data_IF_346131863460
#
_entry.id   IF_346131863460
#
_cell.length_a   1.000
_cell.length_b   1.000
_cell.length_c   1.000
_cell.angle_alpha   90.00
_cell.angle_beta   90.00
_cell.angle_gamma   90.00
#
_symmetry.space_group_name_H-M   'P 1'
#
loop_
_entity.id
_entity.type
_entity.pdbx_description
1 polymer ?
#
# COMPACT_ATOMS: atom_id res chain seq x y z
N UNK A 1 -39.15 -73.13 20.00
CA UNK A 1 -39.15 -73.39 21.12
C UNK A 1 -38.39 -72.69 22.28
N UNK A 2 -39.38 -71.95 23.31
CA UNK A 2 -38.93 -70.51 24.24
C UNK A 2 -37.87 -69.30 23.41
N UNK A 3 -38.20 -68.47 24.24
CA UNK A 3 -39.17 -67.91 25.43
C UNK A 3 -38.95 -66.08 25.09
N UNK A 4 -39.92 -65.70 25.37
CA UNK A 4 -39.92 -63.64 25.99
C UNK A 4 -38.85 -63.96 26.85
N UNK A 5 -37.99 -62.50 26.98
CA UNK A 5 -38.47 -60.99 27.49
C UNK A 5 -37.21 -60.27 27.39
N UNK A 6 -37.79 -58.33 27.28
CA UNK A 6 -38.48 -57.63 27.81
C UNK A 6 -37.36 -56.24 28.00
N UNK A 7 -38.21 -54.95 27.64
CA UNK A 7 -37.93 -53.80 28.20
C UNK A 7 -36.51 -53.26 27.67
N UNK A 8 -36.67 -51.89 27.33
CA UNK A 8 -37.11 -51.03 28.37
C UNK A 8 -37.62 -49.09 26.96
N UNK A 9 -38.83 -48.54 27.72
CA UNK A 9 -38.78 -47.23 27.28
C UNK A 9 -38.15 -46.31 27.07
N UNK A 10 -37.95 -45.45 26.17
CA UNK A 10 -37.73 -43.87 26.39
C UNK A 10 -39.21 -43.49 25.61
N UNK A 11 -39.95 -42.38 25.81
CA UNK A 11 -40.72 -41.58 25.60
C UNK A 11 -40.16 -40.34 26.14
N UNK A 12 -40.30 -39.50 24.64
CA UNK A 12 -39.85 -38.00 24.29
C UNK A 12 -40.93 -37.57 24.13
N UNK A 13 -41.73 -36.75 24.41
CA UNK A 13 -43.31 -35.76 24.14
C UNK A 13 -42.72 -35.04 23.41
N UNK A 14 -43.95 -34.87 22.09
CA UNK A 14 -43.68 -34.12 21.24
C UNK A 14 -45.10 -33.26 21.78
N UNK A 15 -44.45 -32.36 22.16
CA UNK A 15 -45.87 -31.25 22.50
C UNK A 15 -45.64 -30.26 21.63
N UNK A 16 -47.21 -30.20 20.94
CA UNK A 16 -48.00 -29.15 20.61
C UNK A 16 -48.32 -27.93 20.94
N UNK A 17 -47.89 -26.73 20.86
CA UNK A 17 -48.56 -25.23 21.39
C UNK A 17 -48.83 -24.56 20.15
N UNK A 18 -50.19 -24.36 19.73
CA UNK A 18 -50.56 -23.04 18.64
C UNK A 18 -50.43 -22.23 19.81
N UNK A 19 -49.73 -21.20 19.18
CA UNK A 19 -50.31 -19.46 19.65
C UNK A 19 -50.14 -18.61 17.91
N UNK A 20 -51.17 -17.65 18.13
CA UNK A 20 -51.63 -17.02 17.28
C UNK A 20 -51.13 -15.68 16.53
N UNK A 21 -51.61 -15.55 15.74
CA UNK A 21 -50.74 -14.48 15.05
C UNK A 21 -51.04 -13.06 15.43
N UNK A 22 -49.98 -12.18 16.04
CA UNK A 22 -50.29 -10.75 16.22
C UNK A 22 -49.89 -9.90 15.21
N UNK A 23 -50.65 -9.39 14.41
CA UNK A 23 -50.59 -8.10 13.34
C UNK A 23 -50.11 -7.08 14.09
N UNK A 24 -49.08 -6.57 13.91
CA UNK A 24 -48.70 -5.29 14.22
C UNK A 24 -47.60 -4.98 12.99
N UNK A 25 -48.64 -3.74 12.48
CA UNK A 25 -48.01 -2.50 11.57
C UNK A 25 -47.16 -1.87 11.65
N UNK A 26 -46.47 -1.81 10.46
CA UNK A 26 -45.15 -1.67 10.36
C UNK A 26 -44.67 -1.44 8.90
N UNK A 27 -45.49 -0.23 7.89
CA UNK A 27 -45.73 0.40 6.52
C UNK A 27 -44.20 0.74 6.70
N UNK A 28 -43.33 -0.14 5.74
CA UNK A 28 -42.27 0.59 5.64
C UNK A 28 -42.09 -0.21 3.80
N UNK A 29 -43.09 0.86 3.37
CA UNK A 29 -43.10 0.87 1.43
C UNK A 29 -41.80 1.35 1.36
N UNK A 30 -40.83 -0.20 1.11
CA UNK A 30 -39.28 0.55 0.45
C UNK A 30 -39.45 0.04 -1.38
N UNK A 31 -40.80 1.04 -1.78
CA UNK A 31 -40.47 1.28 -3.21
C UNK A 31 -39.62 2.11 -3.62
N UNK A 32 -38.52 1.65 -3.70
CA UNK A 32 -37.21 2.63 -4.14
C UNK A 32 -37.65 1.30 -5.71
N UNK A 33 -37.90 2.60 -6.34
CA UNK A 33 -38.34 2.36 -8.12
C UNK A 33 -36.88 1.90 -8.84
N UNK A 34 -37.52 0.58 -9.39
CA UNK A 34 -36.94 0.06 -10.31
C UNK A 34 -36.98 1.18 -11.57
N UNK A 35 -35.99 2.16 -11.32
CA UNK A 35 -35.00 2.78 -12.61
C UNK A 35 -34.39 2.21 -13.54
N UNK A 36 -35.43 1.61 -14.46
CA UNK A 36 -34.76 0.92 -15.98
C UNK A 36 -33.42 1.88 -16.10
N UNK A 37 -32.52 1.51 -15.21
CA UNK A 37 -31.12 1.86 -16.10
C UNK A 37 -31.01 1.31 -16.91
N UNK A 38 -31.49 1.43 -18.14
CA UNK A 38 -30.41 1.08 -19.55
C UNK A 38 -29.29 1.25 -19.13
N UNK A 39 -28.48 -0.20 -19.72
CA UNK A 39 -27.16 0.41 -19.30
C UNK A 39 -26.66 1.35 -20.03
N UNK A 40 -25.26 2.66 -20.21
CA UNK A 40 -25.28 3.30 -20.81
C UNK A 40 -24.73 2.54 -22.08
N UNK A 41 -25.35 3.01 -23.24
CA UNK A 41 -24.85 2.09 -24.32
C UNK A 41 -24.19 3.19 -25.27
N UNK A 42 -23.14 3.67 -24.71
CA UNK A 42 -22.43 5.00 -25.48
C UNK A 42 -20.82 4.49 -24.67
N UNK A 43 -20.37 3.26 -25.16
CA UNK A 43 -18.37 2.74 -25.48
C UNK A 43 -18.55 3.87 -26.24
N UNK A 44 -17.96 5.02 -25.86
CA UNK A 44 -17.51 6.39 -26.15
C UNK A 44 -15.57 5.76 -26.25
N UNK A 45 -15.42 4.80 -26.85
CA UNK A 45 -14.26 4.20 -26.40
C UNK A 45 -13.24 5.32 -27.42
N UNK A 46 -13.19 6.55 -26.47
CA UNK A 46 -11.90 7.29 -26.60
C UNK A 46 -10.84 6.94 -26.73
N UNK A 47 -10.25 7.15 -28.27
CA UNK A 47 -9.05 6.36 -28.58
C UNK A 47 -7.46 6.23 -27.36
N UNK A 48 -7.46 5.10 -26.74
CA UNK A 48 -6.46 5.47 -25.91
C UNK A 48 -4.89 5.41 -26.51
N UNK A 49 -4.59 6.77 -25.91
CA UNK A 49 -2.72 7.37 -26.32
C UNK A 49 -2.00 6.18 -25.84
N UNK A 50 -1.87 5.57 -24.92
CA UNK A 50 -0.78 4.31 -24.70
C UNK A 50 -1.64 3.47 -24.52
N UNK A 51 -1.30 2.47 -25.49
CA UNK A 51 -1.79 0.91 -25.52
C UNK A 51 -0.63 0.11 -25.44
N UNK A 52 -1.08 -0.87 -24.19
CA UNK A 52 -0.39 -1.46 -23.16
C UNK A 52 -0.52 -2.89 -24.54
N UNK A 53 0.55 -3.63 -24.83
CA UNK A 53 1.26 -4.45 -25.29
C UNK A 53 1.80 -5.69 -24.81
N UNK A 54 1.82 -6.51 -23.90
CA UNK A 54 3.05 -7.16 -23.33
C UNK A 54 3.13 -8.39 -24.21
N UNK A 55 4.09 -8.69 -24.20
CA UNK A 55 5.07 -10.30 -24.90
C UNK A 55 4.81 -11.17 -23.67
N UNK A 56 4.66 -12.57 -23.90
CA UNK A 56 4.45 -13.69 -23.26
C UNK A 56 5.13 -13.71 -22.25
N UNK A 57 6.71 -13.19 -22.03
CA UNK A 57 7.77 -13.19 -21.18
C UNK A 57 7.38 -12.07 -20.06
N UNK A 58 6.78 -11.25 -20.71
CA UNK A 58 5.82 -10.53 -19.82
C UNK A 58 4.82 -10.78 -18.98
N UNK A 59 4.05 -11.19 -19.46
CA UNK A 59 2.59 -11.72 -19.20
C UNK A 59 3.17 -12.81 -17.68
N UNK A 60 4.09 -13.78 -18.07
CA UNK A 60 4.54 -14.54 -17.39
C UNK A 60 5.48 -14.02 -15.83
N UNK A 61 6.16 -12.82 -16.14
CA UNK A 61 6.31 -12.40 -15.16
C UNK A 61 5.48 -11.35 -14.56
N UNK A 62 4.71 -10.80 -15.03
CA UNK A 62 3.42 -10.04 -14.20
C UNK A 62 2.55 -11.06 -13.23
N UNK A 63 2.60 -12.50 -13.81
CA UNK A 63 1.39 -13.50 -13.15
C UNK A 63 2.34 -14.32 -11.91
N UNK A 64 3.94 -14.54 -11.96
CA UNK A 64 4.57 -14.87 -11.35
C UNK A 64 4.56 -13.79 -9.70
N UNK A 65 5.06 -12.07 -10.56
CA UNK A 65 4.42 -11.78 -8.95
C UNK A 65 3.44 -11.32 -8.38
N UNK A 66 2.18 -11.35 -9.33
CA UNK A 66 0.89 -11.86 -8.70
C UNK A 66 0.59 -12.67 -7.76
N UNK A 67 1.00 -14.18 -8.04
CA UNK A 67 0.66 -15.29 -7.65
C UNK A 67 2.04 -15.28 -6.26
N UNK A 68 3.26 -15.12 -6.43
CA UNK A 68 3.62 -15.07 -4.80
C UNK A 68 3.77 -13.74 -4.39
N UNK A 69 2.98 -12.52 -4.51
CA UNK A 69 2.95 -11.13 -3.63
C UNK A 69 4.34 -10.94 -3.60
N UNK A 70 5.27 -10.98 -4.59
CA UNK A 70 6.75 -10.69 -4.89
C UNK A 70 6.95 -9.02 -4.73
N UNK A 71 7.18 -8.51 -3.57
CA UNK A 71 7.71 -6.99 -3.40
C UNK A 71 7.07 -6.14 -2.66
N UNK A 72 7.12 -5.05 -3.32
CA UNK A 72 6.03 -4.00 -2.86
C UNK A 72 4.56 -4.16 -3.16
N UNK A 73 3.43 -3.57 -2.36
CA UNK A 73 2.39 -3.71 -2.55
C UNK A 73 1.83 -2.54 -3.96
N UNK A 74 2.42 -1.82 -3.98
CA UNK A 74 2.60 -1.14 -5.10
C UNK A 74 2.94 -1.87 -6.44
N UNK A 75 4.30 -2.74 -6.27
CA UNK A 75 4.59 -3.48 -7.30
C UNK A 75 3.48 -4.81 -7.80
N UNK A 76 2.79 -5.32 -7.09
CA UNK A 76 1.77 -5.94 -7.35
C UNK A 76 0.46 -5.45 -7.73
N UNK A 77 0.23 -4.35 -7.50
CA UNK A 77 -0.63 -3.07 -7.53
C UNK A 77 -0.42 -3.08 -9.28
N UNK A 78 0.95 -2.92 -9.53
CA UNK A 78 1.07 -1.92 -11.16
C UNK A 78 0.55 -3.59 -12.17
N UNK A 79 1.24 -4.42 -11.69
CA UNK A 79 1.34 -5.60 -12.34
C UNK A 79 -0.21 -5.85 -12.30
N UNK A 80 -0.98 -6.64 -11.69
CA UNK A 80 -2.38 -6.35 -11.92
C UNK A 80 -3.07 -5.55 -12.37
N UNK A 81 -2.65 -4.35 -12.64
CA UNK A 81 -3.10 -3.01 -13.64
C UNK A 81 -2.73 -3.35 -15.25
N UNK A 82 -1.55 -4.06 -15.02
CA UNK A 82 -0.70 -4.10 -16.56
C UNK A 82 -1.33 -5.31 -17.21
N UNK A 83 -1.88 -6.63 -16.30
CA UNK A 83 -2.55 -7.83 -16.85
C UNK A 83 -3.65 -7.34 -17.24
N UNK A 84 -4.54 -6.76 -16.45
CA UNK A 84 -5.78 -6.19 -17.03
C UNK A 84 -5.74 -5.16 -18.30
N UNK A 85 -4.99 -4.57 -18.43
CA UNK A 85 -4.87 -3.32 -19.75
C UNK A 85 -4.28 -3.82 -20.82
N UNK A 86 -3.68 -5.14 -20.51
CA UNK A 86 -3.02 -5.87 -22.13
C UNK A 86 -4.39 -6.01 -22.70
N UNK A 87 -3.57 -5.85 -23.97
CA UNK A 87 -5.03 -5.54 -25.49
C UNK A 87 -4.65 -6.76 -25.83
N UNK A 88 -3.61 -7.60 -25.54
CA UNK A 88 -4.23 -8.75 -26.44
C UNK A 88 -4.25 -9.96 -25.34
N UNK A 89 -4.83 -9.38 -24.03
CA UNK A 89 -5.45 -9.99 -22.91
C UNK A 89 -6.64 -9.64 -22.54
N UNK A 90 -6.87 -9.30 -21.37
CA UNK A 90 -8.54 -9.08 -20.87
C UNK A 90 -8.72 -7.41 -21.96
N UNK A 91 -8.17 -6.69 -21.99
CA UNK A 91 -8.09 -5.22 -22.95
C UNK A 91 -9.09 -4.31 -21.93
N UNK A 92 -9.25 -4.46 -20.68
CA UNK A 92 -10.29 -3.58 -19.71
C UNK A 92 -10.43 -2.17 -19.77
N UNK A 93 -11.09 -1.53 -19.51
CA UNK A 93 -11.26 -0.21 -19.57
C UNK A 93 -10.40 0.12 -18.41
N UNK A 94 -10.36 1.62 -18.33
CA UNK A 94 -9.55 2.41 -17.60
C UNK A 94 -10.47 2.47 -16.15
N UNK A 95 -11.67 2.74 -16.30
CA UNK A 95 -12.71 2.53 -15.28
C UNK A 95 -12.46 1.42 -14.74
N UNK A 96 -12.98 0.48 -15.54
CA UNK A 96 -13.27 -0.99 -14.91
C UNK A 96 -11.72 -1.37 -14.28
N UNK A 97 -10.59 -1.54 -14.18
CA UNK A 97 -9.45 -1.83 -14.01
C UNK A 97 -9.24 -0.72 -12.02
N UNK A 98 -9.64 0.40 -12.58
CA UNK A 98 -9.72 1.55 -11.60
C UNK A 98 -11.10 0.88 -10.13
N UNK A 99 -11.69 0.75 -10.67
CA UNK A 99 -13.00 0.01 -9.91
C UNK A 99 -12.66 -1.30 -9.25
N UNK A 100 -11.83 -2.28 -9.95
CA UNK A 100 -11.36 -3.60 -9.82
C UNK A 100 -10.55 -3.33 -8.26
N UNK A 101 -9.34 -2.35 -8.45
CA UNK A 101 -8.15 -2.56 -7.59
C UNK A 101 -8.54 -0.71 -7.02
N UNK A 102 -9.30 -0.26 -6.42
CA UNK A 102 -9.72 0.94 -5.41
C UNK A 102 -8.73 2.23 -5.83
N UNK A 103 -8.58 2.20 -7.31
CA UNK A 103 -7.67 3.20 -7.57
C UNK A 103 -8.49 4.00 -8.80
N UNK A 104 -7.77 5.33 -8.45
CA UNK A 104 -8.64 6.84 -9.34
C UNK A 104 -7.97 6.18 -11.18
N UNK A 105 -8.28 6.24 -12.13
CA UNK A 105 -8.60 6.26 -13.48
C UNK A 105 -7.53 6.58 -14.02
N UNK A 106 -6.85 8.04 -13.43
CA UNK A 106 -5.40 8.35 -13.52
C UNK A 106 -4.05 7.83 -13.45
N UNK A 107 -4.38 6.82 -12.01
CA UNK A 107 -3.49 5.93 -11.53
C UNK A 107 -3.50 4.82 -12.89
N UNK A 108 -4.14 4.31 -13.68
CA UNK A 108 -4.22 3.83 -14.58
C UNK A 108 -3.51 4.07 -15.64
N UNK A 109 -4.10 5.10 -15.75
CA UNK A 109 -3.29 6.12 -17.23
C UNK A 109 -1.82 6.11 -17.18
N UNK A 110 -1.18 6.44 -16.19
CA UNK A 110 -0.26 6.68 -15.67
C UNK A 110 0.44 5.43 -15.86
N UNK A 111 0.04 4.25 -15.17
CA UNK A 111 0.97 2.92 -15.40
C UNK A 111 1.06 2.80 -16.66
N UNK A 112 0.03 2.67 -17.72
CA UNK A 112 0.01 2.33 -19.25
C UNK A 112 1.16 3.32 -19.70
N UNK A 113 0.74 4.79 -19.67
CA UNK A 113 1.69 5.83 -20.10
C UNK A 113 3.58 5.41 -19.72
N UNK A 114 3.77 4.98 -18.40
CA UNK A 114 4.93 4.67 -17.70
C UNK A 114 5.33 3.51 -18.76
N UNK A 115 4.84 2.41 -19.13
CA UNK A 115 5.28 1.34 -19.74
C UNK A 115 5.71 1.83 -20.88
N UNK A 116 5.03 2.45 -22.25
CA UNK A 116 5.15 3.27 -22.99
C UNK A 116 6.63 3.66 -23.27
N UNK A 117 6.78 4.64 -22.06
CA UNK A 117 7.99 6.01 -22.47
C UNK A 117 8.83 5.07 -21.64
N UNK A 118 8.72 4.71 -20.60
CA UNK A 118 9.78 4.02 -19.93
C UNK A 118 10.45 2.68 -19.88
N UNK A 119 9.11 2.05 -20.40
CA UNK A 119 9.27 0.48 -20.40
C UNK A 119 9.00 -0.17 -19.20
N UNK A 120 8.75 -1.22 -19.23
CA UNK A 120 8.77 -2.70 -18.29
C UNK A 120 9.01 -2.53 -16.57
N UNK A 121 10.49 -2.49 -16.73
CA UNK A 121 11.49 -2.91 -15.06
C UNK A 121 10.98 -1.33 -14.79
N UNK A 122 11.08 -0.21 -15.55
CA UNK A 122 11.01 1.23 -14.79
C UNK A 122 9.45 1.38 -14.08
N UNK A 123 8.49 0.94 -15.00
CA UNK A 123 6.91 1.05 -14.91
C UNK A 123 7.29 -0.20 -13.48
N UNK A 124 7.62 -1.38 -13.82
CA UNK A 124 7.03 -2.16 -12.35
C UNK A 124 7.59 -1.64 -11.25
N UNK A 125 8.93 -1.61 -10.78
CA UNK A 125 9.59 -1.27 -10.18
C UNK A 125 9.87 0.07 -9.39
N UNK A 126 9.25 0.85 -9.84
CA UNK A 126 9.02 2.44 -10.03
C UNK A 126 10.50 3.26 -9.81
N UNK A 127 10.69 4.87 -10.35
CA UNK A 127 11.45 5.39 -10.53
C UNK A 127 12.66 5.23 -9.37
N UNK A 128 13.94 4.66 -9.09
CA UNK A 128 14.31 4.03 -8.14
C UNK A 128 14.76 6.00 -7.73
N UNK A 129 14.86 6.63 -6.27
CA UNK A 129 15.32 7.47 -6.33
C UNK A 129 16.61 7.77 -6.40
N UNK A 130 17.55 8.80 -6.89
CA UNK A 130 18.74 9.14 -7.55
C UNK A 130 19.30 9.53 -5.80
N UNK A 131 18.45 10.62 -5.24
CA UNK A 131 18.85 11.09 -3.94
C UNK A 131 18.09 10.94 -2.96
N UNK A 132 18.19 10.87 -1.60
CA UNK A 132 17.37 10.80 -0.30
C UNK A 132 16.32 12.09 -0.51
N UNK A 133 15.02 12.02 -0.24
CA UNK A 133 14.04 13.17 -0.27
C UNK A 133 14.78 14.86 0.81
N UNK A 134 15.43 14.48 1.66
CA UNK A 134 16.03 15.65 2.27
C UNK A 134 17.78 15.31 1.75
N UNK A 135 18.62 16.22 1.76
CA UNK A 135 19.48 16.31 1.72
C UNK A 135 20.14 16.07 3.14
N UNK A 136 21.37 15.96 3.13
CA UNK A 136 21.56 15.73 4.84
C UNK A 136 22.76 17.54 4.74
N UNK A 137 22.28 17.41 6.18
CA UNK A 137 23.29 18.51 6.31
C UNK A 137 24.60 18.57 6.88
N UNK A 138 25.25 17.70 7.46
CA UNK A 138 26.25 17.11 7.27
C UNK A 138 26.80 16.22 6.40
N UNK A 139 27.77 16.28 5.80
CA UNK A 139 28.69 15.56 4.70
C UNK A 139 29.47 14.43 5.68
N UNK A 140 29.92 13.27 5.30
CA UNK A 140 30.69 11.99 5.88
C UNK A 140 31.99 12.86 6.82
N UNK A 141 32.34 13.94 5.84
CA UNK A 141 33.88 14.29 6.75
C UNK A 141 33.11 15.13 7.89
N UNK A 142 32.39 16.03 7.83
CA UNK A 142 31.61 16.69 8.68
C UNK A 142 30.94 15.93 9.68
N UNK A 143 30.33 14.67 9.90
CA UNK A 143 29.64 13.97 10.59
C UNK A 143 31.34 13.41 11.66
N UNK A 144 32.14 12.92 10.66
CA UNK A 144 33.47 12.65 11.49
C UNK A 144 33.93 13.68 12.32
N UNK A 145 34.26 14.84 12.35
CA UNK A 145 34.72 16.17 12.66
C UNK A 145 33.69 16.20 13.82
N UNK A 146 32.77 15.99 13.71
CA UNK A 146 31.50 16.11 15.07
C UNK A 146 31.74 15.10 16.10
N UNK A 147 31.71 13.97 15.62
CA UNK A 147 32.17 12.33 16.21
C UNK A 147 33.72 12.95 17.08
N UNK A 148 34.65 13.30 16.47
CA UNK A 148 35.68 13.11 17.11
C UNK A 148 36.19 14.53 18.02
N UNK A 149 35.23 15.45 17.90
CA UNK A 149 34.87 16.90 19.04
C UNK A 149 34.03 16.56 19.88
N UNK A 150 33.06 15.23 19.84
CA UNK A 150 32.66 14.50 21.05
C UNK A 150 33.52 13.88 22.05
N UNK A 151 34.50 13.33 21.62
CA UNK A 151 35.47 12.23 21.87
C UNK A 151 36.33 12.98 22.70
N UNK A 152 36.52 14.19 22.26
CA UNK A 152 37.43 15.22 23.40
C UNK A 152 37.43 15.74 24.47
N UNK A 153 37.80 16.23 25.11
CA UNK A 153 37.51 16.82 26.55
C UNK A 153 36.37 18.31 26.38
N UNK A 154 35.50 18.08 27.09
CA UNK A 154 34.11 19.39 27.13
C UNK A 154 35.49 20.99 26.92
N UNK A 155 34.82 21.74 26.35
CA UNK A 155 35.39 23.38 26.64
C UNK A 155 35.23 23.63 28.29
N UNK A 156 36.04 24.63 28.75
CA UNK A 156 36.55 24.60 29.83
C UNK A 156 34.93 25.45 30.70
N UNK A 157 34.89 25.14 31.47
CA UNK A 157 33.71 25.91 32.55
C UNK A 157 32.34 24.40 31.68
N UNK A 158 32.41 23.22 31.36
CA UNK A 158 31.81 22.71 31.45
C UNK A 158 32.35 20.95 31.88
N UNK A 159 31.14 20.27 32.53
CA UNK A 159 31.72 18.98 33.10
C UNK A 159 31.68 17.86 32.28
N UNK A 160 30.54 18.13 31.17
CA UNK A 160 30.15 17.30 30.35
C UNK A 160 29.72 17.84 29.15
N UNK A 161 29.91 16.99 27.53
CA UNK A 161 29.24 17.25 26.63
C UNK A 161 27.82 17.40 26.35
N UNK A 162 26.92 18.22 26.50
CA UNK A 162 25.52 18.21 26.00
C UNK A 162 24.98 18.39 24.75
N UNK A 163 24.64 18.04 23.73
CA UNK A 163 23.97 18.01 22.25
C UNK A 163 24.01 19.36 21.95
N UNK A 164 23.63 20.83 22.30
CA UNK A 164 23.41 21.84 22.68
C UNK A 164 24.68 22.54 22.52
N UNK A 165 25.37 22.18 23.80
CA UNK A 165 27.14 22.31 23.73
C UNK A 165 27.81 22.02 22.79
N UNK A 166 27.47 20.84 22.18
CA UNK A 166 28.04 20.13 20.89
C UNK A 166 28.12 20.85 19.78
N UNK A 167 26.48 20.79 19.17
CA UNK A 167 25.99 21.73 18.17
C UNK A 167 26.72 23.14 18.42
N UNK A 168 26.59 24.07 18.97
CA UNK A 168 27.49 25.23 19.07
C UNK A 168 28.88 25.25 19.06
N UNK A 169 29.20 24.01 19.22
CA UNK A 169 30.89 24.23 19.28
C UNK A 169 31.45 24.12 17.84
N UNK A 170 30.63 23.27 17.34
CA UNK A 170 30.58 22.40 15.67
C UNK A 170 30.52 23.73 14.89
N UNK A 171 29.18 24.37 14.96
CA UNK A 171 29.28 25.93 14.18
C UNK A 171 30.67 27.20 14.84
N UNK A 172 31.42 26.96 16.12
CA UNK A 172 32.44 27.83 16.34
C UNK A 172 33.21 27.62 15.70
N UNK A 173 33.67 25.82 15.36
CA UNK A 173 34.91 25.49 14.92
C UNK A 173 34.86 25.73 13.36
N UNK A 174 33.74 26.61 12.59
CA UNK A 174 33.19 26.71 11.39
C UNK A 174 33.03 24.74 10.91
N UNK A 175 32.47 23.99 11.12
CA UNK A 175 32.81 22.64 10.67
C UNK A 175 31.27 22.68 9.52
N UNK A 176 30.32 23.67 9.94
CA UNK A 176 28.89 23.58 9.12
C UNK A 176 28.38 25.38 9.72
N UNK A 177 27.78 25.86 8.56
CA UNK A 177 27.08 26.67 8.97
C UNK A 177 26.04 26.92 9.65
N UNK A 178 24.99 25.99 10.08
CA UNK A 178 24.01 25.90 10.77
C UNK A 178 23.80 24.37 11.57
N UNK A 179 23.79 24.28 12.43
CA UNK A 179 22.85 22.43 12.93
C UNK A 179 22.10 22.69 13.95
N UNK A 180 21.53 21.77 14.30
CA UNK A 180 20.80 22.00 15.52
C UNK A 180 20.88 20.61 15.94
N UNK A 181 20.98 20.60 17.38
CA UNK A 181 20.93 19.67 18.09
C UNK A 181 20.62 18.40 18.09
N UNK A 182 19.14 18.24 17.23
CA UNK A 182 18.56 17.17 16.84
C UNK A 182 19.22 16.28 15.92
N UNK A 183 19.73 17.47 14.92
CA UNK A 183 20.55 16.81 14.07
C UNK A 183 22.17 15.94 14.47
N UNK A 184 22.72 16.42 14.95
CA UNK A 184 23.98 15.74 15.92
C UNK A 184 23.43 15.17 16.86
N UNK A 185 22.03 15.21 17.60
CA UNK A 185 21.54 13.64 18.08
C UNK A 185 21.54 12.41 16.77
N UNK A 186 20.46 12.22 16.04
CA UNK A 186 20.58 11.77 14.89
C UNK A 186 22.04 11.24 14.12
N UNK A 187 22.71 12.24 13.89
CA UNK A 187 24.64 11.27 13.52
C UNK A 187 24.99 11.03 14.82
N UNK A 188 25.24 11.27 15.77
CA UNK A 188 25.66 9.95 16.80
C UNK A 188 24.90 8.61 16.80
N UNK A 189 23.42 8.89 17.20
CA UNK A 189 22.87 7.67 16.94
C UNK A 189 23.45 6.47 15.89
N UNK A 190 23.53 6.97 14.62
CA UNK A 190 24.44 5.86 14.08
C UNK A 190 25.46 5.61 14.19
N UNK A 191 25.94 5.84 14.89
CA UNK A 191 27.58 5.49 15.01
C UNK A 191 27.41 4.37 15.93
N UNK A 192 26.45 4.26 16.80
CA UNK A 192 26.54 3.21 17.93
C UNK A 192 25.62 1.95 17.23
#
# INVERSE_FOLDING_TARGET
>A
MARLQGERSEKTRQSSSRTRPLACGGNLHYQAERRRHSPPTDLAIEPKKYVVRLSEQEREELRGIVRRLSGSSQKVRRANILLQADADGPAWTDKQIAQAYHCRSKTVENVRQRLVERGFRETLDGKRREAAPRQKVLDGKQEAKVIATRLGPPPSGYANWTLRLLARKVVELEIVESVSHQTVMRTLKKTE
#
